data_IF_831073059050
#
_entry.id   IF_831073059050
#
_cell.length_a   1.000
_cell.length_b   1.000
_cell.length_c   1.000
_cell.angle_alpha   90.00
_cell.angle_beta   90.00
_cell.angle_gamma   90.00
#
_symmetry.space_group_name_H-M   'P 1'
#
loop_
_entity.id
_entity.type
_entity.pdbx_description
1 polymer ?
#
# COMPACT_ATOMS: atom_id res chain seq x y z
N UNK A 1 0.74 12.57 -5.19
CA UNK A 1 -0.20 14.16 -5.38
C UNK A 1 -1.68 13.82 -4.10
N UNK A 2 -1.99 15.04 -4.01
CA UNK A 2 -2.97 15.82 -3.20
C UNK A 2 -4.22 16.20 -4.19
N UNK A 3 -5.40 15.98 -3.88
CA UNK A 3 -5.89 16.60 -5.04
C UNK A 3 -6.80 17.61 -3.58
N UNK A 4 -6.66 19.21 -3.59
CA UNK A 4 -7.10 19.67 -2.67
C UNK A 4 -8.22 20.51 -3.25
N UNK A 5 -9.31 21.08 -2.55
CA UNK A 5 -10.18 22.14 -2.78
C UNK A 5 -9.54 23.52 -2.55
N UNK A 6 -9.85 24.72 -3.51
CA UNK A 6 -9.63 26.17 -2.90
C UNK A 6 -10.50 26.37 -1.72
N UNK A 7 -11.92 25.67 -1.32
CA UNK A 7 -12.73 25.90 -0.33
C UNK A 7 -12.00 25.35 0.53
N UNK A 8 -11.00 24.63 1.25
CA UNK A 8 -11.04 23.85 2.24
C UNK A 8 -9.35 24.58 2.43
N UNK A 9 -9.08 25.77 1.20
CA UNK A 9 -8.22 26.53 1.68
C UNK A 9 -8.29 27.60 3.24
N UNK A 10 -7.64 27.29 4.47
CA UNK A 10 -7.25 28.18 5.21
C UNK A 10 -6.14 29.02 5.68
N UNK A 11 -6.48 30.28 5.56
CA UNK A 11 -5.05 30.96 6.43
C UNK A 11 -4.66 30.63 7.20
N UNK A 12 -3.15 30.83 7.70
CA UNK A 12 -2.45 29.87 8.38
C UNK A 12 -2.63 31.37 9.81
N UNK A 13 -2.85 30.91 10.88
CA UNK A 13 -3.23 32.26 11.72
C UNK A 13 -1.64 32.42 12.65
N UNK A 14 -1.06 31.62 12.65
CA UNK A 14 0.55 32.01 12.98
C UNK A 14 1.68 32.89 11.82
N UNK A 15 1.67 33.33 11.04
CA UNK A 15 2.34 33.65 9.78
C UNK A 15 1.54 34.91 9.66
N UNK A 16 2.50 35.31 8.97
CA UNK A 16 2.39 36.97 8.98
C UNK A 16 2.61 37.11 7.12
N UNK A 17 2.72 36.29 6.66
CA UNK A 17 2.96 36.04 5.45
C UNK A 17 1.58 35.49 4.95
N UNK A 18 0.62 35.66 3.43
CA UNK A 18 -0.31 34.95 3.11
C UNK A 18 0.49 33.34 2.40
N UNK A 19 0.49 33.26 3.60
CA UNK A 19 0.77 31.47 3.47
C UNK A 19 -1.06 30.83 4.22
N UNK A 20 -0.94 29.89 3.33
CA UNK A 20 -2.57 29.04 3.56
C UNK A 20 -2.13 27.72 3.66
N UNK A 21 -2.73 27.09 4.83
CA UNK A 21 -2.70 25.70 4.64
C UNK A 21 -4.57 25.01 4.00
N UNK A 22 -4.59 23.54 3.83
CA UNK A 22 -5.56 23.07 3.55
C UNK A 22 -6.59 22.83 4.73
N UNK A 23 -7.56 22.24 4.90
CA UNK A 23 -7.86 22.28 6.04
C UNK A 23 -8.78 20.23 5.69
N UNK A 24 -8.67 20.29 4.50
CA UNK A 24 -9.05 18.99 4.05
C UNK A 24 -8.27 18.67 3.04
N UNK A 25 -8.16 17.15 2.52
CA UNK A 25 -7.65 16.96 0.69
C UNK A 25 -8.52 16.01 0.58
N UNK A 26 -8.95 16.02 -0.80
CA UNK A 26 -10.39 15.32 -1.24
C UNK A 26 -9.72 14.02 -1.83
N UNK A 27 -8.00 13.80 -2.13
CA UNK A 27 -7.64 12.38 -2.53
C UNK A 27 -6.23 12.53 -2.02
N UNK A 28 -6.02 11.62 -1.56
CA UNK A 28 -4.52 11.25 -1.13
C UNK A 28 -3.71 10.43 -2.06
N UNK A 29 -2.86 10.39 -2.95
CA UNK A 29 -2.43 10.11 -4.11
C UNK A 29 -0.59 9.39 -3.93
N UNK A 30 -0.38 9.43 -2.88
CA UNK A 30 1.00 8.79 -2.59
C UNK A 30 1.01 7.47 -1.77
N UNK A 31 -0.37 6.47 -1.88
CA UNK A 31 -0.23 5.59 -1.14
C UNK A 31 0.01 4.35 -2.65
N UNK A 32 0.65 3.48 -1.98
CA UNK A 32 0.72 1.98 -2.82
C UNK A 32 -0.44 1.64 -3.28
N UNK A 33 -0.83 1.04 -4.87
CA UNK A 33 -1.75 0.48 -5.03
C UNK A 33 -1.37 -0.96 -5.75
N UNK A 34 -1.93 -1.95 -4.75
CA UNK A 34 -2.01 -3.47 -5.38
C UNK A 34 -3.27 -3.89 -6.23
N UNK A 35 -2.74 -4.26 -7.98
CA UNK A 35 -3.53 -4.94 -9.14
C UNK A 35 -3.46 -6.14 -8.36
N UNK A 36 -4.41 -6.86 -8.40
CA UNK A 36 -4.54 -8.11 -7.91
C UNK A 36 -5.16 -8.83 -9.14
N UNK A 37 -4.60 -10.19 -9.59
CA UNK A 37 -5.34 -10.66 -10.58
C UNK A 37 -5.67 -12.26 -9.73
N UNK A 38 -6.40 -12.39 -9.29
CA UNK A 38 -7.31 -13.48 -9.07
C UNK A 38 -8.39 -14.97 -9.52
N UNK A 39 -8.68 -16.30 -9.24
CA UNK A 39 -9.65 -16.76 -9.40
C UNK A 39 -10.57 -16.99 -8.42
N UNK A 40 -11.83 -16.99 -8.70
CA UNK A 40 -12.97 -16.78 -7.81
C UNK A 40 -13.57 -17.89 -8.16
N UNK A 41 -13.76 -19.04 -7.18
CA UNK A 41 -14.34 -20.14 -7.48
C UNK A 41 -15.76 -20.82 -6.41
N UNK A 42 -16.60 -19.60 -7.12
CA UNK A 42 -17.91 -20.24 -6.57
C UNK A 42 -19.43 -20.90 -7.29
N UNK A 43 -20.05 -21.54 -7.07
CA UNK A 43 -21.21 -22.26 -6.89
C UNK A 43 -21.94 -21.72 -8.31
N UNK A 44 -21.33 -22.21 -9.77
CA UNK A 44 -21.35 -21.55 -10.77
C UNK A 44 -20.03 -21.45 -11.88
N UNK A 45 -19.06 -21.94 -11.37
CA UNK A 45 -17.93 -21.96 -12.53
C UNK A 45 -16.74 -21.30 -11.49
N UNK A 46 -16.02 -21.00 -12.51
CA UNK A 46 -14.19 -20.60 -12.45
C UNK A 46 -14.52 -18.77 -13.05
N UNK A 47 -14.67 -18.14 -12.09
CA UNK A 47 -14.03 -16.49 -12.72
C UNK A 47 -13.07 -16.23 -12.38
N UNK A 48 -12.16 -15.38 -13.32
CA UNK A 48 -10.86 -14.67 -13.49
C UNK A 48 -11.57 -13.10 -13.01
N UNK A 49 -10.75 -12.68 -12.19
CA UNK A 49 -11.56 -11.43 -11.84
C UNK A 49 -10.33 -10.36 -11.36
N UNK A 50 -10.17 -8.93 -11.62
CA UNK A 50 -9.20 -8.33 -11.28
C UNK A 50 -9.54 -7.42 -10.40
N UNK A 51 -8.62 -7.37 -9.82
CA UNK A 51 -9.07 -5.66 -8.29
C UNK A 51 -8.13 -4.93 -7.91
N UNK A 52 -7.97 -3.51 -7.94
CA UNK A 52 -7.51 -2.18 -7.95
C UNK A 52 -8.20 -2.17 -6.16
N UNK A 53 -6.70 -2.55 -5.22
CA UNK A 53 -6.68 -2.51 -4.00
C UNK A 53 -6.00 -1.75 -3.64
N UNK A 54 -6.41 -0.82 -1.87
CA UNK A 54 -5.61 0.28 -2.15
C UNK A 54 -4.48 0.05 -0.45
N UNK A 55 -4.94 -1.59 0.10
CA UNK A 55 -4.45 -1.49 1.43
C UNK A 55 -3.84 -3.09 0.90
N UNK A 56 -2.71 -3.48 2.20
CA UNK A 56 -2.14 -5.04 2.05
C UNK A 56 -3.19 -5.86 2.72
N UNK A 57 -3.53 -5.24 3.77
CA UNK A 57 -4.35 -6.64 4.29
C UNK A 57 -5.48 -6.74 3.45
N UNK A 58 -5.92 -6.25 2.42
CA UNK A 58 -6.72 -6.46 1.39
C UNK A 58 -6.41 -7.86 0.52
N UNK A 59 -5.07 -7.89 0.58
CA UNK A 59 -4.76 -8.91 -0.42
C UNK A 59 -4.56 -10.29 0.79
N UNK A 60 -4.13 -9.94 1.53
CA UNK A 60 -4.08 -11.21 2.50
C UNK A 60 -5.44 -11.70 3.24
N UNK A 61 -7.23 -10.66 3.15
CA UNK A 61 -7.94 -10.93 3.33
C UNK A 61 -8.57 -12.19 2.29
N UNK A 62 -8.10 -11.38 0.68
CA UNK A 62 -8.45 -12.19 -0.08
C UNK A 62 -7.73 -13.64 -0.03
N UNK A 63 -6.43 -13.79 -0.11
CA UNK A 63 -5.70 -15.31 0.14
C UNK A 63 -6.02 -16.02 0.85
N UNK A 64 -6.84 -15.42 2.28
CA UNK A 64 -7.28 -16.09 3.16
C UNK A 64 -8.42 -16.92 3.21
N UNK A 65 -9.65 -16.62 1.85
CA UNK A 65 -10.59 -16.97 1.04
C UNK A 65 -10.59 -18.39 0.44
N UNK A 66 -11.50 -19.18 1.43
CA UNK A 66 -11.12 -20.32 0.57
C UNK A 66 -11.40 -21.00 -1.39
N UNK A 67 -12.57 -19.86 -1.41
CA UNK A 67 -12.83 -20.46 -3.26
C UNK A 67 -11.93 -19.06 -3.59
N UNK A 68 -11.27 -18.43 -3.31
CA UNK A 68 -10.13 -17.49 -3.94
C UNK A 68 -8.42 -17.94 -3.93
N UNK A 69 -7.83 -18.04 -5.47
CA UNK A 69 -6.72 -18.09 -5.78
C UNK A 69 -6.22 -16.96 -6.56
N UNK A 70 -4.84 -16.08 -5.48
CA UNK A 70 -4.28 -14.92 -6.31
C UNK A 70 -3.40 -15.80 -7.41
N UNK A 71 -3.46 -15.33 -8.68
CA UNK A 71 -2.90 -15.69 -9.62
C UNK A 71 -1.39 -14.45 -9.88
N UNK A 72 -1.32 -13.45 -9.22
CA UNK A 72 -0.97 -12.58 -9.78
C UNK A 72 -1.10 -10.92 -8.51
N UNK A 73 -0.09 -10.81 -8.11
CA UNK A 73 0.10 -9.09 -7.41
C UNK A 73 0.89 -8.49 -8.22
N UNK A 74 0.78 -7.13 -8.51
CA UNK A 74 1.31 -6.42 -8.88
C UNK A 74 1.64 -4.61 -7.92
N UNK A 75 2.74 -4.22 -7.74
CA UNK A 75 2.51 -2.66 -7.02
C UNK A 75 2.72 -2.02 -8.22
N UNK A 76 1.97 -0.97 -7.74
CA UNK A 76 1.91 0.09 -8.41
C UNK A 76 2.34 1.44 -7.12
N UNK A 77 3.58 1.48 -7.45
CA UNK A 77 4.31 2.44 -6.46
C UNK A 77 4.86 3.58 -7.15
N UNK A 78 4.54 4.93 -6.26
CA UNK A 78 5.24 6.49 -6.51
C UNK A 78 6.74 6.28 -6.97
N UNK A 79 7.50 7.11 -7.62
CA UNK A 79 9.10 7.40 -7.59
C UNK A 79 9.55 7.25 -6.20
N UNK A 80 9.53 7.85 -4.84
CA UNK A 80 10.03 8.18 -4.08
C UNK A 80 10.12 6.80 -3.05
N UNK A 81 8.96 5.80 -3.29
CA UNK A 81 9.22 4.38 -2.95
C UNK A 81 10.17 3.98 -3.35
N UNK A 82 10.17 3.75 -4.66
CA UNK A 82 10.79 3.04 -5.80
C UNK A 82 12.39 3.45 -6.59
N UNK A 83 12.96 4.73 -5.72
CA UNK A 83 13.99 5.33 -6.11
C UNK A 83 13.76 5.43 -7.71
N UNK A 84 12.62 5.46 -8.46
CA UNK A 84 12.30 5.85 -10.04
C UNK A 84 11.87 7.19 -9.73
N UNK A 85 12.38 7.76 -11.04
CA UNK A 85 11.54 9.41 -11.84
C UNK A 85 10.05 9.25 -11.45
N UNK A 86 9.51 8.00 -11.77
CA UNK A 86 8.03 8.20 -11.72
C UNK A 86 7.12 7.20 -11.18
N UNK A 87 6.33 6.79 -11.42
CA UNK A 87 5.38 5.66 -10.96
C UNK A 87 5.65 4.58 -11.91
N UNK A 88 5.60 3.22 -11.02
CA UNK A 88 6.33 1.79 -11.47
C UNK A 88 5.08 0.53 -11.08
N UNK A 89 4.95 -0.05 -12.07
CA UNK A 89 4.00 -0.83 -11.67
C UNK A 89 5.66 -2.59 -11.80
N UNK A 90 5.48 -3.07 -10.60
CA UNK A 90 6.19 -4.07 -10.45
C UNK A 90 5.31 -5.29 -10.07
N UNK A 91 5.37 -6.71 -10.47
CA UNK A 91 4.88 -7.96 -10.26
C UNK A 91 5.46 -8.31 -8.99
N UNK A 92 4.91 -8.62 -7.87
CA UNK A 92 5.21 -8.92 -6.47
C UNK A 92 5.49 -10.91 -6.43
N UNK A 93 6.48 -10.68 -5.66
CA UNK A 93 6.44 -12.52 -5.52
C UNK A 93 5.88 -12.63 -3.94
N UNK A 94 6.72 -11.69 -3.04
CA UNK A 94 6.18 -11.61 -1.73
C UNK A 94 6.11 -10.76 -0.96
N UNK A 95 5.17 -10.89 0.57
CA UNK A 95 4.73 -9.66 1.23
C UNK A 95 4.88 -10.26 2.23
N UNK A 96 5.19 -9.70 3.15
CA UNK A 96 5.61 -9.64 4.89
C UNK A 96 5.34 -8.61 5.86
N UNK A 97 4.85 -8.53 6.92
CA UNK A 97 4.30 -7.52 8.09
C UNK A 97 5.32 -8.06 8.95
N UNK A 98 5.39 -6.86 9.42
CA UNK A 98 6.45 -6.58 10.74
C UNK A 98 5.14 -7.16 12.02
N UNK A 99 6.51 -7.64 12.81
CA UNK A 99 5.80 -8.57 13.81
C UNK A 99 6.41 -7.95 15.52
N UNK A 100 7.30 -7.27 15.43
CA UNK A 100 7.84 -6.23 16.41
C UNK A 100 6.90 -4.87 17.05
N UNK A 101 6.28 -4.90 17.47
CA UNK A 101 5.94 -3.48 17.86
C UNK A 101 5.42 -3.69 19.72
N UNK A 102 6.91 -3.37 20.04
CA UNK A 102 6.53 -3.31 21.78
C UNK A 102 5.72 -2.40 22.09
N UNK A 103 5.36 -1.36 21.18
CA UNK A 103 4.19 0.02 21.19
C UNK A 103 2.95 -0.96 20.83
N UNK A 104 1.95 -1.21 21.41
CA UNK A 104 0.90 -1.82 20.84
C UNK A 104 0.18 -0.85 20.33
N UNK A 105 0.65 0.19 19.80
CA UNK A 105 0.02 1.26 19.00
C UNK A 105 0.18 1.92 17.56
N UNK A 106 1.58 0.88 17.24
CA UNK A 106 2.01 1.40 15.77
C UNK A 106 1.22 1.03 14.80
N UNK A 107 0.80 1.51 13.24
CA UNK A 107 0.97 0.91 12.43
C UNK A 107 1.31 -0.07 11.77
N UNK A 108 1.25 -1.73 11.27
CA UNK A 108 2.18 -2.38 10.51
C UNK A 108 3.45 -1.82 9.59
N UNK A 109 4.39 -2.14 9.70
CA UNK A 109 5.40 -2.08 8.69
C UNK A 109 4.99 -3.62 7.23
N UNK A 110 5.15 -3.35 6.09
CA UNK A 110 4.83 -4.11 4.97
C UNK A 110 6.30 -4.23 3.91
N UNK A 111 6.96 -5.57 4.44
CA UNK A 111 8.10 -5.82 3.14
C UNK A 111 7.69 -6.02 2.28
N UNK A 112 7.80 -5.85 0.76
CA UNK A 112 7.32 -6.01 -0.85
C UNK A 112 8.15 -6.49 -0.77
N UNK A 113 8.23 -8.19 -1.54
CA UNK A 113 9.83 -8.56 -2.63
C UNK A 113 9.05 -8.39 -4.10
N UNK A 114 9.22 -7.47 -4.89
CA UNK A 114 8.99 -8.05 -5.89
C UNK A 114 9.63 -8.67 -7.08
N UNK A 115 9.53 -9.29 -8.16
CA UNK A 115 10.20 -10.34 -8.79
C UNK A 115 11.40 -10.18 -9.46
N UNK A 116 11.72 -8.80 -9.80
CA UNK A 116 13.31 -8.44 -9.62
C UNK A 116 14.10 -8.83 -8.70
N UNK A 117 13.76 -8.80 -7.54
CA UNK A 117 14.12 -8.76 -6.36
C UNK A 117 14.37 -7.78 -5.11
N UNK A 118 14.30 -6.41 -6.22
CA UNK A 118 13.81 -5.73 -4.98
C UNK A 118 12.98 -5.36 -4.19
N UNK A 119 13.38 -4.72 -3.10
CA UNK A 119 12.80 -4.82 -1.64
C UNK A 119 12.31 -3.58 -1.92
N UNK A 120 10.70 -3.01 -1.27
CA UNK A 120 9.81 -1.79 -0.95
C UNK A 120 9.22 -2.07 0.36
N UNK A 121 9.14 -1.04 0.95
CA UNK A 121 8.97 -1.15 2.36
C UNK A 121 7.46 -0.14 2.17
N UNK A 122 6.27 -0.25 2.62
CA UNK A 122 5.02 0.47 3.01
C UNK A 122 4.98 0.70 4.24
N UNK A 123 4.95 1.52 4.75
CA UNK A 123 4.55 2.54 6.48
C UNK A 123 3.22 2.81 5.76
N UNK A 124 2.14 2.34 6.93
CA UNK A 124 0.88 3.03 6.65
C UNK A 124 1.05 4.35 7.43
N UNK A 125 2.09 4.97 8.29
CA UNK A 125 2.72 6.25 8.65
C UNK A 125 4.37 6.04 8.56
N UNK A 126 4.48 7.19 8.19
CA UNK A 126 6.14 7.69 7.51
C UNK A 126 6.66 7.30 8.32
N UNK A 127 6.74 7.03 9.72
CA UNK A 127 8.33 7.69 10.83
C UNK A 127 8.26 5.82 11.57
N UNK A 128 8.86 5.09 10.98
CA UNK A 128 9.51 3.67 11.51
C UNK A 128 11.28 3.34 11.47
N UNK A 129 12.04 3.22 11.99
CA UNK A 129 13.38 3.08 11.92
C UNK A 129 13.24 1.54 11.75
N UNK A 130 13.17 1.17 9.93
CA UNK A 130 13.11 -0.34 10.07
C UNK A 130 14.39 -1.24 10.87
N UNK A 131 15.69 -0.86 11.13
CA UNK A 131 16.64 -1.49 11.42
C UNK A 131 16.02 -2.38 12.65
N UNK A 132 15.05 -2.32 13.60
CA UNK A 132 14.49 -3.32 14.48
C UNK A 132 13.41 -3.92 14.50
N UNK A 133 12.94 -4.38 12.97
CA UNK A 133 11.91 -5.09 12.87
C UNK A 133 12.37 -6.71 12.82
N UNK A 134 11.30 -7.13 13.17
CA UNK A 134 11.00 -8.73 13.04
C UNK A 134 9.81 -9.13 11.91
N UNK A 135 9.76 -9.73 10.65
CA UNK A 135 8.70 -9.79 9.71
C UNK A 135 8.89 -11.32 9.47
N UNK A 136 6.99 -11.16 9.21
CA UNK A 136 6.28 -12.90 9.46
C UNK A 136 5.88 -12.56 7.67
N UNK A 137 5.61 -13.59 7.09
CA UNK A 137 5.18 -13.49 5.42
C UNK A 137 3.58 -13.82 5.84
N UNK A 138 2.87 -12.93 5.18
CA UNK A 138 1.53 -12.91 5.05
C UNK A 138 1.34 -13.92 3.43
N UNK A 139 1.73 -13.35 2.46
CA UNK A 139 1.95 -13.56 0.96
C UNK A 139 2.68 -14.26 0.43
N UNK A 140 2.47 -15.53 -0.47
CA UNK A 140 3.57 -15.96 -1.44
C UNK A 140 2.56 -16.05 -2.71
N UNK A 141 3.30 -15.29 -3.78
CA UNK A 141 2.74 -15.33 -5.33
C UNK A 141 3.42 -15.78 -6.06
N UNK A 142 4.42 -16.78 -5.63
CA UNK A 142 5.42 -17.19 -6.29
C UNK A 142 4.47 -19.15 -7.62
#
# INVERSE_FOLDING_TARGET
MFITSEKTRIKNPFLEVDQYGWSKVDLMLYAPLYFCRYIDYMEGGEFTTTSLLSRVFQLRDLSNMSHVTIKDVYLISPGHKNNTEGWLMGKVSKIFVSTDHESKNGPPVYKIIKNDGAEIFVDECFEVDDEQLSYEMILDVG
#
